data_IF_056987864186
#
_entry.id   IF_056987864186
#
_cell.length_a   1.000
_cell.length_b   1.000
_cell.length_c   1.000
_cell.angle_alpha   90.00
_cell.angle_beta   90.00
_cell.angle_gamma   90.00
#
_symmetry.space_group_name_H-M   'P 1'
#
loop_
_entity.id
_entity.type
_entity.pdbx_description
1 polymer ?
#
# COMPACT_ATOMS: atom_id res chain seq x y z
N UNK A 1 -7.92 5.67 10.35
CA UNK A 1 -6.80 6.66 9.38
C UNK A 1 -7.57 6.86 8.58
N UNK A 2 -7.59 8.00 8.17
CA UNK A 2 -8.12 8.75 6.59
C UNK A 2 -6.93 9.30 5.83
N UNK A 3 -7.14 9.27 4.54
CA UNK A 3 -6.53 9.22 3.45
C UNK A 3 -5.40 10.82 3.51
N UNK A 4 -6.20 11.50 4.44
CA UNK A 4 -5.80 13.56 4.66
C UNK A 4 -4.73 12.75 5.98
N UNK A 5 -4.83 11.95 6.65
CA UNK A 5 -3.95 11.76 8.16
C UNK A 5 -2.70 11.09 7.38
N UNK A 6 -3.07 10.25 6.37
CA UNK A 6 -1.93 9.67 5.93
C UNK A 6 -1.17 10.26 4.47
N UNK A 7 -1.32 11.29 4.52
CA UNK A 7 -0.73 12.33 3.48
C UNK A 7 -0.10 12.88 4.35
N UNK A 8 -0.84 13.22 5.80
CA UNK A 8 0.10 14.57 6.39
C UNK A 8 1.18 13.45 7.19
N UNK A 9 0.75 12.10 7.74
CA UNK A 9 1.88 11.67 8.43
C UNK A 9 3.22 11.42 7.40
N UNK A 10 2.97 11.21 6.09
CA UNK A 10 4.11 11.15 4.92
C UNK A 10 4.98 12.39 5.58
N UNK A 11 3.99 13.53 5.15
CA UNK A 11 4.66 15.18 5.26
C UNK A 11 5.34 15.32 6.54
N UNK A 12 5.02 14.40 7.75
CA UNK A 12 5.66 14.80 8.73
C UNK A 12 7.22 14.10 9.20
N UNK A 13 7.05 13.04 8.35
CA UNK A 13 8.76 12.16 8.30
C UNK A 13 9.56 12.72 7.01
N UNK A 14 8.83 13.65 6.63
CA UNK A 14 10.05 14.51 5.33
C UNK A 14 9.89 13.99 3.97
N UNK A 15 8.87 13.45 3.69
CA UNK A 15 8.60 13.20 2.09
C UNK A 15 7.66 14.13 1.69
N UNK A 16 7.31 14.26 -0.16
CA UNK A 16 6.48 14.65 -0.29
C UNK A 16 4.73 13.50 -0.69
N UNK A 17 3.92 13.52 -0.16
CA UNK A 17 2.97 12.51 -0.10
C UNK A 17 2.49 12.57 -1.64
N UNK A 18 2.20 13.29 -2.83
CA UNK A 18 2.25 13.39 -4.08
C UNK A 18 3.10 12.16 -4.83
N UNK A 19 4.65 12.40 -4.06
CA UNK A 19 5.23 11.33 -4.73
C UNK A 19 5.09 9.66 -4.06
N UNK A 20 4.38 9.74 -3.05
CA UNK A 20 4.75 8.50 -2.10
C UNK A 20 3.50 7.90 -2.54
N UNK A 21 2.13 8.24 -2.67
CA UNK A 21 0.75 7.97 -2.66
C UNK A 21 -0.10 9.14 -3.31
N UNK A 22 -1.22 8.29 -4.04
CA UNK A 22 -2.07 8.94 -4.56
C UNK A 22 -3.42 8.13 -4.43
N UNK A 23 -4.46 8.34 -4.46
CA UNK A 23 -6.09 7.77 -4.38
C UNK A 23 -6.13 7.74 -5.57
N UNK A 24 -7.02 6.65 -5.88
CA UNK A 24 -7.59 6.39 -7.38
C UNK A 24 -9.00 5.48 -6.86
N UNK A 25 -10.68 6.24 -7.55
CA UNK A 25 -11.78 5.89 -7.67
C UNK A 25 -11.65 4.75 -9.19
N UNK A 26 -11.60 3.68 -9.13
CA UNK A 26 -11.37 2.71 -10.22
C UNK A 26 -13.22 2.32 -10.51
N UNK A 27 -14.27 3.07 -9.38
CA UNK A 27 -15.69 2.67 -9.75
C UNK A 27 -16.17 3.96 -11.05
N UNK A 28 -15.09 5.23 -10.54
CA UNK A 28 -15.39 6.09 -11.51
C UNK A 28 -14.90 6.16 -13.00
N UNK A 29 -14.06 5.09 -12.99
CA UNK A 29 -13.21 4.55 -14.29
C UNK A 29 -11.95 5.27 -14.21
N UNK A 30 -11.83 5.58 -13.13
CA UNK A 30 -9.89 5.59 -13.10
C UNK A 30 -8.70 4.60 -12.79
N UNK A 31 -7.94 4.76 -13.60
CA UNK A 31 -6.64 3.52 -12.86
C UNK A 31 -5.59 4.38 -12.14
N UNK A 32 -4.60 3.13 -11.65
CA UNK A 32 -3.86 3.94 -11.17
C UNK A 32 -2.54 3.46 -12.21
N UNK A 33 -1.79 4.41 -12.20
CA UNK A 33 -0.75 4.52 -12.86
C UNK A 33 0.34 4.72 -12.02
N UNK A 34 1.68 4.86 -13.15
CA UNK A 34 2.91 4.80 -12.86
C UNK A 34 3.21 6.06 -12.39
N UNK A 35 3.94 6.36 -10.81
CA UNK A 35 4.60 7.78 -10.55
C UNK A 35 4.84 7.90 -9.13
N UNK A 36 3.73 8.02 -8.27
CA UNK A 36 3.77 7.61 -7.31
C UNK A 36 3.66 6.36 -6.43
N UNK A 37 4.90 6.10 -5.35
CA UNK A 37 5.28 4.80 -5.02
C UNK A 37 3.90 4.03 -4.79
N UNK A 38 3.21 4.20 -4.08
CA UNK A 38 1.71 3.31 -3.69
C UNK A 38 0.40 4.23 -4.54
N UNK A 39 -0.68 3.65 -4.80
CA UNK A 39 -2.19 3.89 -4.97
C UNK A 39 -2.80 3.39 -4.07
N UNK A 40 -3.90 4.17 -3.55
CA UNK A 40 -4.98 3.55 -2.92
C UNK A 40 -6.08 3.81 -3.95
N UNK A 41 -6.61 2.39 -3.82
CA UNK A 41 -7.58 2.26 -5.43
C UNK A 41 -8.98 1.30 -4.01
N UNK A 42 -10.35 2.57 -4.84
CA UNK A 42 -11.61 2.42 -4.78
C UNK A 42 -11.94 1.18 -5.43
N UNK A 43 -12.26 -0.38 -5.42
CA UNK A 43 -13.01 -1.00 -6.17
C UNK A 43 -14.43 -0.70 -5.73
N UNK A 44 -15.42 -1.52 -6.40
CA UNK A 44 -16.47 -1.86 -6.15
C UNK A 44 -16.98 -2.82 -4.74
N UNK A 45 -16.12 -3.31 -4.52
CA UNK A 45 -16.32 -4.67 -3.10
C UNK A 45 -15.37 -4.45 -2.59
N UNK A 46 -14.48 -3.33 -2.26
CA UNK A 46 -13.70 -2.86 -0.84
C UNK A 46 -12.35 -2.01 -2.22
N UNK A 47 -11.50 -2.24 -1.40
CA UNK A 47 -9.92 -1.53 -1.44
C UNK A 47 -8.73 -2.08 -1.97
N UNK A 48 -8.06 -1.61 -2.67
CA UNK A 48 -6.77 -2.10 -2.83
C UNK A 48 -5.52 -1.51 -2.78
N UNK A 49 -4.36 -1.70 -2.92
CA UNK A 49 -3.21 -1.11 -3.17
C UNK A 49 -2.18 -1.30 -4.02
N UNK A 50 -2.03 -0.65 -4.77
CA UNK A 50 -1.50 -0.85 -6.22
C UNK A 50 0.31 0.18 -5.85
N UNK A 51 1.35 -0.85 -5.81
CA UNK A 51 2.51 -0.45 -5.35
C UNK A 51 3.41 -0.29 -7.16
N UNK A 52 4.03 0.75 -7.22
CA UNK A 52 4.58 0.86 -8.53
C UNK A 52 6.07 0.29 -8.32
N UNK A 53 6.83 -0.46 -9.12
CA UNK A 53 7.39 -1.73 -9.73
C UNK A 53 8.68 -1.19 -10.27
N UNK A 54 8.29 0.11 -11.26
CA UNK A 54 9.78 1.31 -11.64
C UNK A 54 9.68 0.86 -13.29
N UNK A 55 9.75 -0.26 -13.70
CA UNK A 55 9.74 -1.05 -14.95
C UNK A 55 8.03 -0.48 -16.15
N UNK A 56 7.54 0.85 -15.57
CA UNK A 56 5.72 0.89 -15.68
C UNK A 56 4.69 -0.70 -15.45
N UNK A 57 5.48 -0.92 -14.46
CA UNK A 57 4.69 -2.02 -13.97
C UNK A 57 3.97 -2.05 -12.32
N UNK A 58 2.28 -2.15 -12.23
CA UNK A 58 1.80 -1.64 -11.07
C UNK A 58 1.43 -3.33 -10.73
N UNK A 59 1.81 -3.25 -9.56
CA UNK A 59 0.91 -4.32 -9.19
C UNK A 59 0.22 -4.66 -7.54
N UNK A 60 -0.85 -5.21 -7.27
CA UNK A 60 -1.10 -5.49 -6.21
C UNK A 60 -0.71 -5.89 -4.69
N UNK A 61 -0.79 -5.23 -3.74
CA UNK A 61 -0.55 -5.29 -2.73
C UNK A 61 -1.20 -5.45 -1.36
N UNK A 62 -1.47 -6.68 -0.23
CA UNK A 62 -0.14 -7.69 -0.33
C UNK A 62 0.24 -8.87 -1.34
N UNK A 63 -0.97 -9.36 -2.08
CA UNK A 63 -0.90 -9.71 -3.22
C UNK A 63 -1.83 -9.36 -3.83
N UNK A 64 -1.86 -10.08 -5.36
CA UNK A 64 -2.73 -10.33 -6.42
C UNK A 64 -4.19 -10.68 -5.91
N UNK A 65 -5.24 -9.98 -6.14
CA UNK A 65 -6.53 -10.31 -6.01
C UNK A 65 -6.74 -10.16 -4.48
N UNK A 66 -6.03 -9.35 -3.84
CA UNK A 66 -6.25 -8.98 -2.36
C UNK A 66 -7.08 -7.80 -2.19
N UNK A 67 -8.38 -7.52 -1.60
CA UNK A 67 -9.52 -6.52 -1.27
C UNK A 67 -9.33 -6.74 0.56
N UNK A 68 -8.99 -5.41 0.47
CA UNK A 68 -9.61 -5.08 1.87
C UNK A 68 -10.45 -4.57 2.05
N UNK A 69 -11.44 -4.83 3.07
CA UNK A 69 -12.81 -4.91 3.36
C UNK A 69 -13.26 -3.19 3.68
N UNK A 70 -12.05 -2.39 4.24
CA UNK A 70 -12.33 -0.96 4.24
C UNK A 70 -11.54 -0.05 3.62
N UNK A 71 -11.57 1.05 4.52
CA UNK A 71 -10.90 1.92 3.58
C UNK A 71 -8.93 2.28 4.48
N UNK A 72 -9.67 2.19 6.11
CA UNK A 72 -8.74 2.07 6.92
C UNK A 72 -7.77 1.15 7.25
N UNK A 73 -8.68 0.14 7.03
CA UNK A 73 -7.45 -1.24 7.00
C UNK A 73 -6.36 -1.23 5.40
N UNK A 74 -6.95 -0.59 4.74
CA UNK A 74 -5.89 -0.49 3.45
C UNK A 74 -5.13 0.36 4.15
N UNK A 75 -5.09 1.92 4.31
CA UNK A 75 -4.38 2.80 4.91
C UNK A 75 -3.61 2.59 5.66
N UNK A 76 -3.52 1.58 6.96
CA UNK A 76 -3.19 1.17 7.83
C UNK A 76 -2.03 0.18 7.57
N UNK A 77 -2.30 -0.63 6.90
CA UNK A 77 -0.94 -1.43 5.55
C UNK A 77 -0.30 -0.54 5.21
N UNK A 78 -0.87 0.71 3.77
CA UNK A 78 -0.58 1.24 3.38
C UNK A 78 0.70 2.59 3.91
N UNK A 79 0.80 2.80 5.00
CA UNK A 79 1.34 3.23 6.15
C UNK A 79 2.23 2.50 6.85
N UNK A 80 2.28 1.56 6.92
CA UNK A 80 3.65 0.06 7.55
C UNK A 80 4.20 -0.15 6.53
N UNK A 81 3.56 -0.36 5.18
CA UNK A 81 4.64 -0.50 3.76
C UNK A 81 5.20 0.90 3.75
N UNK A 82 4.77 2.02 3.87
CA UNK A 82 5.95 3.34 3.44
C UNK A 82 6.59 3.33 4.41
N UNK A 83 6.54 3.23 5.75
CA UNK A 83 7.43 2.99 6.83
C UNK A 83 8.36 2.24 6.68
N UNK A 84 8.26 0.85 6.64
CA UNK A 84 9.03 -0.16 6.01
C UNK A 84 9.73 0.27 5.10
N UNK A 85 9.32 0.60 3.86
CA UNK A 85 10.31 1.06 2.35
C UNK A 85 11.00 2.13 2.59
N UNK A 86 10.62 3.27 3.36
CA UNK A 86 11.38 4.58 3.43
C UNK A 86 11.80 4.75 4.62
N UNK A 87 11.45 4.66 6.07
CA UNK A 87 12.75 4.89 7.53
C UNK A 87 11.70 3.65 8.55
N UNK A 88 12.01 2.37 8.17
CA UNK A 88 12.09 1.30 9.09
C UNK A 88 12.19 1.23 10.61
N UNK A 89 12.73 2.50 10.65
CA UNK A 89 13.12 3.05 12.37
C UNK A 89 11.79 3.25 13.20
N UNK A 90 10.78 3.82 11.96
CA UNK A 90 9.23 4.60 12.51
C UNK A 90 8.48 3.27 12.69
N UNK A 91 8.75 2.08 12.60
CA UNK A 91 7.97 0.66 13.07
C UNK A 91 8.43 0.45 14.69
N UNK A 92 7.22 0.39 15.30
CA UNK A 92 7.08 -0.55 16.45
C UNK A 92 7.32 -1.89 16.17
N UNK A 93 7.31 -2.55 17.48
CA UNK A 93 7.78 -4.13 17.51
C UNK A 93 6.50 -4.81 16.77
N UNK A 94 5.56 -4.42 17.23
CA UNK A 94 4.10 -4.92 16.50
C UNK A 94 4.37 -4.89 14.87
N UNK A 95 4.37 -3.71 14.34
CA UNK A 95 3.94 -3.47 12.80
C UNK A 95 5.56 -4.67 12.10
N UNK A 96 6.66 -4.38 12.54
CA UNK A 96 8.01 -4.98 12.24
C UNK A 96 7.68 -6.59 12.19
N UNK A 97 6.91 -7.33 13.24
CA UNK A 97 6.49 -8.47 13.05
C UNK A 97 5.34 -9.18 12.32
N UNK A 98 4.20 -7.93 12.21
CA UNK A 98 2.78 -7.76 11.21
C UNK A 98 3.88 -7.83 9.32
N UNK A 99 4.84 -7.07 9.41
CA UNK A 99 5.26 -7.00 8.27
C UNK A 99 6.18 -8.06 7.76
N UNK A 100 7.14 -8.92 9.06
CA UNK A 100 7.67 -9.89 8.75
C UNK A 100 6.58 -10.93 8.08
N UNK A 101 5.54 -11.33 9.02
CA UNK A 101 4.59 -12.38 8.39
C UNK A 101 3.66 -11.87 7.48
N UNK A 102 3.84 -10.86 6.61
CA UNK A 102 3.02 -10.61 5.52
C UNK A 102 4.54 -10.82 4.46
N UNK A 103 5.40 -10.55 4.20
CA UNK A 103 6.59 -10.94 4.02
C UNK A 103 6.12 -12.33 3.20
N UNK A 104 6.46 -13.38 4.49
CA UNK A 104 6.29 -14.40 4.62
C UNK A 104 4.99 -15.19 3.68
N UNK A 105 4.07 -14.71 3.95
CA UNK A 105 2.72 -14.87 3.50
C UNK A 105 2.41 -14.87 2.18
N UNK A 106 3.47 -13.52 1.38
CA UNK A 106 3.54 -13.38 -0.08
C UNK A 106 4.34 -14.06 -0.36
N UNK A 107 5.31 -14.64 -0.12
CA UNK A 107 6.47 -16.06 -0.46
C UNK A 107 6.04 -16.94 -0.72
N UNK A 108 4.62 -17.43 0.64
CA UNK A 108 4.25 -19.21 0.17
C UNK A 108 3.43 -18.66 -0.43
N UNK A 109 2.83 -18.56 -0.83
CA UNK A 109 1.96 -18.08 -1.81
C UNK A 109 2.26 -17.59 -3.52
N UNK A 110 3.53 -17.01 -3.68
CA UNK A 110 4.69 -17.43 -4.63
C UNK A 110 5.11 -18.24 -5.03
N UNK A 111 5.48 -19.34 -3.93
CA UNK A 111 6.18 -21.02 -4.26
C UNK A 111 5.25 -21.71 -4.44
N UNK A 112 3.62 -21.49 -3.37
CA UNK A 112 2.83 -22.94 -3.75
C UNK A 112 1.76 -22.76 -4.98
N UNK A 113 2.39 -21.54 -6.20
CA UNK A 113 1.76 -21.68 -7.60
C UNK A 113 2.54 -22.34 -8.52
N UNK A 114 2.44 -23.84 -8.17
CA UNK A 114 2.86 -24.51 -9.63
C UNK A 114 1.68 -25.78 -9.49
#
# INVERSE_FOLDING_TARGET
MNYEDLTSGIADIGYDPNAVVTYVDESAGERAGVGPSYSLVRCQDGFTVMADGGRAEVYEKPFAGHRFASEDEAIQFLWRQIRWSRNPDLLNADDRAIMQREDEETLRRMEGGT
#
